data_IF_821785479931
#
_entry.id   IF_821785479931
#
_cell.length_a   1.000
_cell.length_b   1.000
_cell.length_c   1.000
_cell.angle_alpha   90.00
_cell.angle_beta   90.00
_cell.angle_gamma   90.00
#
_symmetry.space_group_name_H-M   'P 1'
#
loop_
_entity.id
_entity.type
_entity.pdbx_description
1 polymer ?
#
# COMPACT_ATOMS: atom_id res chain seq x y z
N UNK A 1 2.33 -14.55 5.47
CA UNK A 1 1.70 -13.48 5.50
C UNK A 1 3.02 -12.20 4.90
N UNK A 2 3.31 -11.84 5.86
CA UNK A 2 4.37 -10.30 5.63
C UNK A 2 5.48 -10.01 4.48
N UNK A 3 6.17 -11.67 4.21
CA UNK A 3 7.12 -11.62 3.25
C UNK A 3 6.17 -12.01 2.12
N UNK A 4 5.20 -12.42 2.04
CA UNK A 4 3.70 -13.15 0.68
C UNK A 4 3.70 -11.21 0.47
N UNK A 5 3.08 -10.42 1.53
CA UNK A 5 2.01 -8.92 0.70
C UNK A 5 4.05 -8.08 0.28
N UNK A 6 5.08 -8.21 0.43
CA UNK A 6 6.33 -7.77 -0.01
C UNK A 6 6.41 -8.00 -1.34
N UNK A 7 6.52 -9.52 -1.57
CA UNK A 7 6.52 -9.87 -2.92
C UNK A 7 5.43 -9.83 -4.15
N UNK A 8 4.29 -9.47 -3.22
CA UNK A 8 3.23 -8.81 -4.01
C UNK A 8 3.30 -7.49 -4.66
N UNK A 9 4.07 -6.37 -3.50
CA UNK A 9 4.12 -4.95 -3.93
C UNK A 9 5.11 -4.99 -4.80
N UNK A 10 6.51 -6.23 -4.66
CA UNK A 10 7.66 -5.87 -5.70
C UNK A 10 6.86 -6.19 -7.20
N UNK A 11 6.21 -7.61 -7.37
CA UNK A 11 5.75 -7.97 -8.45
C UNK A 11 4.82 -6.92 -9.51
N UNK A 12 4.41 -5.78 -8.60
CA UNK A 12 3.20 -4.92 -9.39
C UNK A 12 4.37 -3.59 -9.98
N UNK A 13 5.04 -3.22 -10.93
CA UNK A 13 5.66 -1.96 -10.94
C UNK A 13 5.08 -0.76 -10.81
N UNK A 14 4.00 -0.82 -10.78
CA UNK A 14 3.22 0.16 -10.37
C UNK A 14 3.37 0.83 -8.79
N UNK A 15 3.93 0.10 -8.10
CA UNK A 15 3.98 0.36 -6.45
C UNK A 15 5.62 -0.18 -6.07
N UNK A 16 6.31 0.72 -5.30
CA UNK A 16 6.95 0.51 -5.32
C UNK A 16 7.01 0.49 -3.51
N UNK A 17 8.43 -0.31 -2.69
CA UNK A 17 8.84 -0.40 -1.34
C UNK A 17 9.99 0.88 -0.70
N UNK A 18 9.47 1.55 -0.03
CA UNK A 18 9.74 3.00 0.27
C UNK A 18 11.07 2.39 1.52
N UNK A 19 10.81 1.70 2.01
CA UNK A 19 11.87 1.22 3.68
C UNK A 19 11.96 -0.49 3.22
N UNK A 20 13.73 -0.91 3.90
CA UNK A 20 13.58 -1.66 3.98
C UNK A 20 12.83 -2.62 4.83
N UNK A 21 12.15 -3.80 4.79
CA UNK A 21 11.04 -4.33 5.71
C UNK A 21 12.28 -5.02 6.78
N UNK A 22 11.87 -4.67 7.79
CA UNK A 22 12.85 -5.48 9.03
C UNK A 22 11.84 -6.79 10.03
N UNK A 23 10.65 -6.53 10.01
CA UNK A 23 9.67 -7.02 11.05
C UNK A 23 8.25 -7.02 9.97
N UNK A 24 7.11 -7.23 10.69
CA UNK A 24 5.74 -7.54 9.62
C UNK A 24 5.50 -6.39 9.74
N UNK A 25 5.90 -5.10 9.21
CA UNK A 25 5.16 -4.03 8.58
C UNK A 25 6.35 -4.03 7.12
N UNK A 26 5.35 -3.55 6.32
CA UNK A 26 5.90 -3.51 4.96
C UNK A 26 5.38 -1.92 4.42
N UNK A 27 6.51 -0.95 4.15
CA UNK A 27 6.30 0.51 3.91
C UNK A 27 6.17 0.85 2.17
N UNK A 28 5.13 0.90 2.06
CA UNK A 28 5.08 0.90 0.58
C UNK A 28 3.89 2.27 -0.08
N UNK A 29 4.22 2.43 -1.53
CA UNK A 29 3.67 3.59 -2.16
C UNK A 29 3.30 3.44 -3.69
N UNK A 30 2.15 3.90 -4.15
CA UNK A 30 2.10 3.94 -4.98
C UNK A 30 2.08 5.18 -6.30
N UNK A 31 2.90 4.54 -7.35
CA UNK A 31 3.68 5.09 -8.17
C UNK A 31 3.65 4.90 -9.66
N UNK A 32 2.67 4.65 -9.98
CA UNK A 32 1.97 4.28 -11.52
C UNK A 32 2.64 5.15 -12.44
N UNK A 33 3.45 6.43 -11.95
CA UNK A 33 4.53 6.71 -13.38
C UNK A 33 5.52 7.20 -12.77
N UNK A 34 6.93 6.96 -13.33
CA UNK A 34 7.93 7.42 -12.35
C UNK A 34 8.22 8.69 -12.54
N UNK A 35 7.38 9.69 -13.34
CA UNK A 35 7.77 11.30 -13.17
C UNK A 35 6.70 11.95 -12.81
N UNK A 36 5.57 11.74 -12.39
CA UNK A 36 4.65 12.28 -11.63
C UNK A 36 6.00 13.21 -10.10
N UNK A 37 4.96 14.34 -10.54
CA UNK A 37 5.85 15.30 -9.40
C UNK A 37 5.44 14.55 -7.72
N UNK A 38 6.70 14.96 -6.79
CA UNK A 38 6.25 14.10 -5.00
C UNK A 38 5.17 14.82 -4.72
N UNK A 39 4.28 16.17 -4.83
CA UNK A 39 3.17 16.65 -4.46
C UNK A 39 2.02 15.50 -5.08
N UNK A 40 2.04 15.34 -6.18
CA UNK A 40 1.09 14.64 -7.47
C UNK A 40 1.25 12.86 -6.85
N UNK A 41 2.58 12.40 -6.40
CA UNK A 41 2.32 10.61 -5.81
C UNK A 41 1.90 11.17 -4.59
N UNK A 42 2.04 12.09 -3.60
CA UNK A 42 1.04 12.65 -2.35
C UNK A 42 -0.25 12.02 -2.60
N UNK A 43 -0.83 13.56 -3.39
CA UNK A 43 -2.20 13.30 -3.13
C UNK A 43 -3.07 11.88 -3.45
N UNK A 44 -2.33 11.28 -4.65
CA UNK A 44 -2.66 10.22 -5.16
C UNK A 44 -2.55 8.90 -4.07
N UNK A 45 -1.22 8.79 -3.23
CA UNK A 45 -1.46 7.62 -2.01
C UNK A 45 -2.49 8.21 -1.13
N UNK A 46 -2.59 9.46 -0.61
CA UNK A 46 -3.76 10.23 0.35
C UNK A 46 -5.15 9.42 -0.63
N UNK A 47 -5.55 9.53 -1.83
CA UNK A 47 -6.59 8.78 -2.48
C UNK A 47 -6.60 7.39 -2.17
N UNK A 48 -5.98 6.76 -2.40
CA UNK A 48 -5.64 5.35 -2.44
C UNK A 48 -6.23 5.19 -0.79
N UNK A 49 -5.36 5.34 -0.06
CA UNK A 49 -5.94 5.38 1.50
C UNK A 49 -7.28 5.25 2.10
N UNK A 50 -7.27 6.81 1.68
CA UNK A 50 -8.91 7.12 1.91
C UNK A 50 -10.24 6.09 1.06
N UNK A 51 -9.66 5.78 -0.25
CA UNK A 51 -10.26 4.79 -1.21
C UNK A 51 -10.70 3.31 -0.02
N UNK A 52 -9.54 2.67 0.49
CA UNK A 52 -9.06 1.78 0.97
C UNK A 52 -9.99 1.77 2.52
N UNK A 53 -9.20 2.55 2.98
CA UNK A 53 -10.26 2.79 4.12
C UNK A 53 -12.05 2.72 4.54
N UNK A 54 -11.85 3.40 3.76
CA UNK A 54 -13.69 3.87 3.21
C UNK A 54 -13.96 2.21 2.89
N UNK A 55 -13.92 1.21 2.43
CA UNK A 55 -14.36 0.31 2.01
C UNK A 55 -14.73 -0.51 3.34
N UNK A 56 -14.60 -0.13 4.36
CA UNK A 56 -14.48 -1.08 5.89
C UNK A 56 -13.80 -2.11 5.64
N UNK A 57 -13.36 -2.68 4.49
CA UNK A 57 -12.69 -4.52 4.71
C UNK A 57 -11.36 -4.41 4.96
N UNK A 58 -10.64 -3.26 4.76
CA UNK A 58 -9.16 -3.14 5.47
C UNK A 58 -9.03 -1.84 5.94
N UNK A 59 -8.41 -1.64 7.16
CA UNK A 59 -7.93 -0.68 7.32
C UNK A 59 -6.06 -0.37 7.88
N UNK A 60 -5.81 0.79 6.99
CA UNK A 60 -3.80 0.97 6.84
C UNK A 60 -3.89 2.13 7.59
N UNK A 61 -2.71 2.73 7.82
CA UNK A 61 -2.25 3.92 7.80
C UNK A 61 -1.28 4.25 7.53
N UNK A 62 -0.90 5.83 7.01
CA UNK A 62 0.38 6.31 6.43
C UNK A 62 1.23 6.57 7.80
N UNK A 63 2.46 7.38 6.99
CA UNK A 63 3.50 7.97 7.69
C UNK A 63 3.91 8.72 6.83
N UNK A 64 4.69 9.87 7.31
CA UNK A 64 5.74 10.50 6.15
C UNK A 64 7.43 10.88 7.14
N UNK A 65 8.00 9.90 5.66
CA UNK A 65 9.56 9.60 6.68
C UNK A 65 10.59 10.27 5.16
N UNK A 66 11.41 11.10 5.70
CA UNK A 66 12.19 11.57 4.48
C UNK A 66 11.69 12.83 3.59
N UNK A 67 10.48 13.10 3.90
CA UNK A 67 9.29 14.09 2.82
C UNK A 67 8.59 12.83 1.95
N UNK A 68 8.73 11.76 2.28
CA UNK A 68 7.87 10.67 1.69
C UNK A 68 6.54 10.32 2.65
N UNK A 69 5.72 10.34 1.39
CA UNK A 69 4.48 9.53 1.92
C UNK A 69 4.14 8.71 1.83
N UNK A 70 3.87 7.74 2.77
CA UNK A 70 3.74 6.26 2.11
C UNK A 70 2.90 5.63 2.88
N UNK A 71 2.06 4.29 2.72
CA UNK A 71 1.68 3.28 3.22
C UNK A 71 2.05 2.71 3.85
N UNK A 72 1.24 1.96 5.04
CA UNK A 72 2.00 1.03 6.17
C UNK A 72 0.74 -0.05 6.31
N UNK A 73 1.62 -1.08 5.59
CA UNK A 73 1.06 -2.61 5.61
C UNK A 73 1.50 -3.33 7.12
N UNK A 74 0.63 -3.13 8.87
CA UNK A 74 1.15 -3.96 9.50
C UNK A 74 0.24 -5.38 9.67
N UNK A 75 0.91 -6.22 9.32
CA UNK A 75 0.77 -7.54 9.86
C UNK A 75 0.96 -8.07 11.12
N UNK A 76 -0.20 -8.63 11.82
CA UNK A 76 -0.35 -9.26 13.00
C UNK A 76 -0.72 -9.24 14.16
N UNK A 77 -2.20 -8.95 13.64
CA UNK A 77 -4.14 -8.83 13.99
C UNK A 77 -3.83 -10.63 14.43
N UNK A 78 -4.22 -11.06 15.35
CA UNK A 78 -4.00 -12.59 15.77
C UNK A 78 -5.30 -13.45 15.04
N UNK A 79 -6.28 -13.11 14.32
CA UNK A 79 -7.12 -13.55 13.37
C UNK A 79 -6.59 -13.32 12.06
N UNK A 80 -5.71 -12.56 12.03
CA UNK A 80 -5.11 -12.53 10.44
C UNK A 80 -4.24 -13.70 10.04
N UNK A 81 -5.00 -14.11 9.01
CA UNK A 81 -4.56 -15.10 7.94
C UNK A 81 -4.46 -15.00 6.52
N UNK A 82 -3.55 -15.93 5.49
CA UNK A 82 -2.45 -15.91 4.70
C UNK A 82 -3.84 -14.64 3.58
N UNK A 83 -4.90 -15.63 3.80
CA UNK A 83 -6.22 -15.30 2.93
C UNK A 83 -6.69 -14.04 3.06
N UNK A 84 -6.38 -13.26 4.32
CA UNK A 84 -6.51 -11.42 4.25
C UNK A 84 -6.12 -10.68 4.09
N UNK A 85 -4.68 -10.91 3.74
CA UNK A 85 -3.27 -10.64 3.11
C UNK A 85 -3.69 -10.42 1.53
N UNK A 86 -3.93 -11.74 1.28
CA UNK A 86 -4.53 -11.70 -0.70
C UNK A 86 -5.55 -10.86 -0.51
N UNK A 87 -6.72 -10.80 -0.05
CA UNK A 87 -7.69 -10.09 -0.07
C UNK A 87 -7.56 -8.71 -0.18
N UNK A 88 -6.88 -8.23 0.81
CA UNK A 88 -6.30 -6.85 1.53
C UNK A 88 -5.27 -6.57 -0.24
N UNK A 89 -4.50 -6.99 -0.75
CA UNK A 89 -3.50 -6.81 -1.85
C UNK A 89 -4.92 -6.60 -3.34
N UNK A 90 -5.55 -7.49 -3.07
CA UNK A 90 -6.70 -7.45 -4.27
C UNK A 90 -7.65 -6.24 -4.67
N UNK A 91 -7.73 -5.63 -3.17
CA UNK A 91 -8.61 -4.89 -2.52
C UNK A 91 -7.79 -3.23 -2.94
N UNK A 92 -6.33 -4.06 -2.47
CA UNK A 92 -5.20 -2.36 -2.72
C UNK A 92 -5.39 -1.75 -4.75
N UNK A 93 -5.15 -3.08 -5.33
CA UNK A 93 -4.77 -2.61 -6.67
C UNK A 93 -6.27 -2.60 -7.44
N UNK A 94 -7.40 -3.04 -7.35
CA UNK A 94 -8.43 -2.69 -7.47
C UNK A 94 -9.16 -1.13 -7.14
N UNK A 95 -9.02 -0.62 -5.75
CA UNK A 95 -8.69 1.00 -5.78
C UNK A 95 -7.66 1.63 -6.35
N UNK A 96 -6.86 1.16 -6.21
CA UNK A 96 -5.05 1.60 -7.01
C UNK A 96 -5.25 1.71 -8.98
N UNK A 97 -6.15 0.88 -9.54
CA UNK A 97 -6.68 0.77 -11.26
C UNK A 97 -8.02 1.95 -11.21
N UNK A 98 -8.96 2.44 -9.90
CA UNK A 98 -9.90 2.78 -10.38
C UNK A 98 -9.77 4.41 -10.33
N UNK A 99 -8.09 4.59 -8.95
CA UNK A 99 -7.93 6.54 -9.27
C UNK A 99 -7.29 6.53 -10.84
N UNK A 100 -6.95 5.51 -11.43
CA UNK A 100 -5.97 5.87 -12.69
C UNK A 100 -7.31 5.87 -14.12
N UNK A 101 -8.61 5.99 -13.68
CA UNK A 101 -9.89 6.02 -14.82
C UNK A 101 -10.25 7.14 -14.59
#
# INVERSE_FOLDING_TARGET
MTKMFKEFVRLDPKFEIVMPQHFSLVCFRFNPEKEYEPADTEMLNKKLLDSVNSTGRVYMTHTIAGGIYMLRFAVGATLTEDRHVISAWELIKESAHTLLK
#
